data_IF_869335414800
#
_entry.id   IF_869335414800
#
_cell.length_a   1.000
_cell.length_b   1.000
_cell.length_c   1.000
_cell.angle_alpha   90.00
_cell.angle_beta   90.00
_cell.angle_gamma   90.00
#
_symmetry.space_group_name_H-M   'P 1'
#
loop_
_entity.id
_entity.type
_entity.pdbx_description
1 polymer ?
#
# COMPACT_ATOMS: atom_id res chain seq x y z
N UNK A 1 11.08 -13.12 26.35
CA UNK A 1 11.16 -12.46 27.26
C UNK A 1 11.03 -10.81 26.61
N UNK A 2 10.05 -10.04 26.52
CA UNK A 2 9.97 -8.85 25.04
C UNK A 2 10.49 -7.42 26.63
N UNK A 3 11.76 -7.38 26.06
CA UNK A 3 12.87 -6.04 26.59
C UNK A 3 11.66 -4.77 26.39
N UNK A 4 11.15 -4.46 25.54
CA UNK A 4 10.14 -3.52 25.02
C UNK A 4 9.26 -3.20 26.22
N UNK A 5 8.37 -3.88 26.65
CA UNK A 5 7.69 -3.74 28.14
C UNK A 5 7.85 -3.46 29.46
N UNK A 6 9.42 -3.36 29.23
CA UNK A 6 10.03 -2.57 30.43
C UNK A 6 10.89 -1.39 30.68
N UNK A 7 11.23 -1.03 29.32
CA UNK A 7 12.03 0.15 29.22
C UNK A 7 11.14 1.42 29.58
N UNK A 8 11.52 2.29 30.52
CA UNK A 8 10.86 3.59 31.00
C UNK A 8 10.09 4.25 29.32
N UNK A 9 9.23 4.45 29.22
CA UNK A 9 8.52 5.21 28.24
C UNK A 9 9.39 6.38 27.63
N UNK A 10 10.46 7.06 27.84
CA UNK A 10 11.44 7.84 27.12
C UNK A 10 12.36 6.97 26.16
N UNK A 11 12.85 5.95 27.20
CA UNK A 11 13.91 5.20 26.46
C UNK A 11 13.37 4.21 25.20
N UNK A 12 11.75 3.85 25.56
CA UNK A 12 11.08 3.06 24.64
C UNK A 12 10.43 3.98 23.02
N UNK A 13 10.22 5.12 23.75
CA UNK A 13 10.01 5.98 22.72
C UNK A 13 11.23 6.72 21.81
N UNK A 14 12.64 6.88 22.19
CA UNK A 14 13.95 6.97 21.44
C UNK A 14 13.99 5.74 20.45
N UNK A 15 13.96 4.80 21.20
CA UNK A 15 14.27 3.64 20.66
C UNK A 15 13.43 3.34 19.30
N UNK A 16 11.97 3.29 19.47
CA UNK A 16 11.08 3.72 18.37
C UNK A 16 11.46 4.38 17.31
N UNK A 17 11.94 5.89 17.56
CA UNK A 17 12.57 6.60 16.31
C UNK A 17 13.63 6.69 15.85
N UNK A 18 14.80 5.62 17.01
CA UNK A 18 15.45 5.56 15.99
C UNK A 18 15.55 4.09 15.10
N UNK A 19 14.48 3.28 15.36
CA UNK A 19 14.02 2.37 14.15
C UNK A 19 13.19 2.61 13.02
N UNK A 20 12.63 4.09 13.65
CA UNK A 20 11.57 3.78 12.01
C UNK A 20 12.38 5.18 10.65
N UNK A 21 13.34 5.47 11.43
CA UNK A 21 14.44 6.22 10.66
C UNK A 21 15.36 5.03 10.09
N UNK A 22 15.82 3.90 10.35
CA UNK A 22 16.33 3.15 9.15
C UNK A 22 15.42 2.35 8.23
N UNK A 23 16.26 2.70 6.97
CA UNK A 23 15.62 2.45 5.37
C UNK A 23 15.58 0.60 5.30
N UNK A 24 14.87 0.18 6.17
CA UNK A 24 14.81 -1.17 6.21
C UNK A 24 14.36 -1.96 4.79
N UNK A 25 13.48 -0.84 4.02
CA UNK A 25 12.57 -1.49 3.06
C UNK A 25 13.22 -0.36 1.80
N UNK A 26 12.49 -0.36 0.72
CA UNK A 26 12.48 0.27 -0.35
C UNK A 26 11.29 0.53 -0.79
N UNK A 27 9.95 -0.47 -0.97
CA UNK A 27 8.86 -0.06 -1.09
C UNK A 27 7.92 -1.67 -0.11
N UNK A 28 6.95 -0.68 0.17
CA UNK A 28 5.61 -1.92 1.00
C UNK A 28 4.88 -2.11 0.12
N UNK A 29 4.50 -3.43 -0.75
CA UNK A 29 3.19 -4.03 -0.80
C UNK A 29 2.35 -4.18 0.52
N UNK A 30 1.25 -4.31 0.35
CA UNK A 30 0.37 -4.42 1.35
C UNK A 30 -0.64 -4.87 0.48
N UNK A 31 -1.44 -6.42 0.28
CA UNK A 31 -2.68 -6.86 0.09
C UNK A 31 -3.30 -7.57 1.46
N UNK A 32 -4.65 -6.67 1.05
CA UNK A 32 -5.81 -6.87 1.69
C UNK A 32 -7.04 -7.86 0.72
N UNK A 33 -7.17 -9.13 1.16
CA UNK A 33 -8.32 -9.41 0.56
C UNK A 33 -9.90 -8.96 1.09
N UNK A 34 -10.66 -8.57 0.00
CA UNK A 34 -11.78 -8.56 0.51
C UNK A 34 -12.85 -9.26 0.40
N UNK A 35 -14.75 -8.80 -0.15
CA UNK A 35 -15.13 -10.15 0.66
C UNK A 35 -15.36 -10.03 -1.63
N UNK A 36 -15.54 -11.72 -1.81
CA UNK A 36 -16.13 -11.72 -3.74
C UNK A 36 -17.25 -11.85 -3.29
N UNK A 37 -18.38 -11.01 -2.57
CA UNK A 37 -19.86 -10.85 -3.10
C UNK A 37 -19.68 -9.61 -3.15
N UNK A 38 -20.74 -9.35 -3.91
CA UNK A 38 -21.38 -7.70 -3.94
C UNK A 38 -22.18 -7.19 -3.01
N UNK A 39 -21.09 -6.18 -2.67
CA UNK A 39 -21.67 -5.09 -1.71
C UNK A 39 -22.39 -4.07 -2.05
N UNK A 40 -23.47 -3.22 -1.38
CA UNK A 40 -24.56 -2.27 -1.68
C UNK A 40 -24.22 -1.31 -0.25
N UNK A 41 -24.49 -0.11 -0.98
CA UNK A 41 -24.83 1.07 0.49
C UNK A 41 -26.02 1.73 0.03
N UNK A 42 -26.65 1.75 0.83
CA UNK A 42 -27.67 2.44 0.26
C UNK A 42 -28.53 2.14 -0.92
N UNK A 43 -28.87 0.88 -1.21
CA UNK A 43 -29.42 0.05 -2.89
C UNK A 43 -28.19 0.91 -4.06
N UNK A 44 -26.99 1.12 -3.34
CA UNK A 44 -26.05 1.56 -4.47
C UNK A 44 -24.64 0.37 -4.64
N UNK A 45 -24.34 0.04 -5.66
CA UNK A 45 -23.55 -1.15 -5.69
C UNK A 45 -22.23 -0.48 -5.66
N UNK A 46 -21.20 -1.34 -4.45
CA UNK A 46 -19.96 -0.91 -4.26
C UNK A 46 -19.26 -1.77 -5.35
N UNK A 47 -18.68 -1.20 -6.59
CA UNK A 47 -17.66 -1.52 -7.61
C UNK A 47 -15.90 -1.84 -7.24
N UNK A 48 -15.46 -1.19 -6.40
CA UNK A 48 -14.63 -0.78 -5.98
C UNK A 48 -13.90 -0.27 -5.08
N UNK A 49 -12.96 -0.80 -3.91
CA UNK A 49 -12.00 0.31 -3.06
C UNK A 49 -10.69 0.16 -3.15
N UNK A 50 -10.47 1.74 -3.07
CA UNK A 50 -8.95 2.03 -3.34
C UNK A 50 -8.67 2.17 -1.99
N UNK A 51 -7.81 1.63 -1.45
CA UNK A 51 -6.85 2.00 -0.06
C UNK A 51 -5.35 2.86 -0.10
N UNK A 52 -5.59 3.62 0.93
CA UNK A 52 -4.84 4.63 0.89
C UNK A 52 -3.90 4.08 2.14
N UNK A 53 -2.38 3.99 1.68
CA UNK A 53 -1.67 3.42 2.90
C UNK A 53 -0.59 4.43 2.89
N UNK A 54 -0.57 4.85 4.71
CA UNK A 54 0.27 5.89 5.02
C UNK A 54 2.05 5.45 4.54
N UNK A 55 2.69 6.31 4.64
CA UNK A 55 3.99 6.41 3.63
C UNK A 55 4.71 6.21 4.96
N UNK A 56 5.80 5.47 5.58
CA UNK A 56 6.71 5.80 6.57
C UNK A 56 7.99 6.71 6.50
N UNK A 57 8.19 7.26 7.42
CA UNK A 57 9.18 8.27 8.01
C UNK A 57 10.23 8.39 6.19
N UNK A 58 10.90 6.66 6.02
CA UNK A 58 12.02 6.76 5.07
C UNK A 58 11.52 5.96 3.78
N UNK A 59 10.13 6.26 3.49
CA UNK A 59 9.40 5.49 2.20
C UNK A 59 9.08 6.66 1.47
N UNK A 60 9.21 6.52 0.24
CA UNK A 60 8.68 7.46 -0.74
C UNK A 60 7.44 6.60 -1.62
N UNK A 61 7.86 5.54 -1.06
CA UNK A 61 6.06 5.23 -2.36
C UNK A 61 5.77 3.75 -1.40
N UNK A 62 4.84 3.65 -1.41
CA UNK A 62 3.51 2.41 -0.78
C UNK A 62 3.08 2.15 -1.69
N UNK A 63 2.31 0.69 -2.06
CA UNK A 63 1.20 0.45 -2.55
C UNK A 63 0.58 -0.54 -1.83
N UNK A 64 -1.07 -0.61 -1.99
CA UNK A 64 -1.89 -0.63 -1.37
C UNK A 64 -2.72 -2.07 -1.74
N UNK A 65 -3.16 -3.10 -1.77
CA UNK A 65 -4.18 -3.69 -2.94
C UNK A 65 -5.20 -4.18 -1.80
N UNK A 66 -6.65 -3.97 -2.30
CA UNK A 66 -7.78 -4.66 -2.10
C UNK A 66 -8.22 -5.63 -3.17
N UNK A 67 -9.40 -6.21 -3.04
CA UNK A 67 -10.10 -6.85 -3.86
C UNK A 67 -11.59 -7.15 -3.51
N UNK A 68 -12.25 -6.70 -4.32
CA UNK A 68 -13.84 -6.71 -4.04
C UNK A 68 -15.10 -7.27 -5.35
N UNK A 69 -15.61 -8.44 -5.50
CA UNK A 69 -15.96 -9.07 -6.28
C UNK A 69 -15.50 -9.54 -7.52
N UNK A 70 -14.34 -10.10 -7.59
CA UNK A 70 -13.54 -10.49 -8.76
C UNK A 70 -12.23 -9.13 -8.81
N UNK A 71 -12.82 -8.02 -8.47
CA UNK A 71 -12.02 -6.57 -9.13
C UNK A 71 -11.14 -6.47 -8.42
N UNK A 72 -9.53 -6.58 -9.00
CA UNK A 72 -8.64 -5.99 -7.94
C UNK A 72 -7.94 -4.28 -8.18
N UNK A 73 -8.02 -3.70 -6.89
CA UNK A 73 -8.24 -2.25 -7.05
C UNK A 73 -6.71 -1.94 -6.25
N UNK A 74 -5.69 -0.69 -7.04
CA UNK A 74 -3.92 -0.77 -6.41
C UNK A 74 -4.42 0.61 -5.91
N UNK A 75 -4.14 1.10 -4.50
CA UNK A 75 -3.90 2.56 -4.20
C UNK A 75 -2.09 2.54 -4.27
N UNK A 76 -1.84 3.50 -4.34
CA UNK A 76 -0.63 3.89 -5.12
C UNK A 76 -0.83 5.37 -3.94
N UNK A 77 0.54 5.37 -2.96
CA UNK A 77 0.35 6.60 -1.93
C UNK A 77 1.95 6.91 -2.00
N UNK A 78 2.48 8.26 -2.51
CA UNK A 78 3.80 8.47 -2.62
C UNK A 78 3.63 9.71 -2.08
N UNK A 79 5.37 10.06 -1.27
CA UNK A 79 5.89 11.43 -1.13
C UNK A 79 6.01 12.46 -2.62
N UNK A 80 5.20 13.39 -2.75
CA UNK A 80 5.47 13.87 -3.81
C UNK A 80 6.87 14.74 -3.81
N UNK A 81 7.68 15.20 -3.36
CA UNK A 81 8.81 15.75 -3.12
C UNK A 81 10.17 14.83 -3.70
N UNK A 82 9.86 13.17 -2.98
CA UNK A 82 10.87 12.16 -3.19
C UNK A 82 10.70 11.29 -4.72
N UNK A 83 8.99 11.68 -5.18
CA UNK A 83 8.83 10.86 -6.15
C UNK A 83 7.96 12.41 -7.26
N UNK A 84 8.51 12.70 -7.77
CA UNK A 84 7.39 13.38 -8.96
C UNK A 84 7.12 13.30 -10.24
N UNK A 85 7.45 11.91 -10.19
CA UNK A 85 7.01 10.59 -11.62
C UNK A 85 5.70 9.58 -10.95
N UNK A 86 5.41 10.10 -10.10
CA UNK A 86 4.54 8.91 -9.39
C UNK A 86 3.28 8.80 -10.77
N UNK A 87 3.06 9.88 -11.56
CA UNK A 87 1.86 9.76 -12.30
C UNK A 87 2.13 8.54 -13.40
N UNK A 88 3.58 8.94 -13.96
CA UNK A 88 4.32 8.22 -14.91
C UNK A 88 4.54 6.90 -14.31
N UNK A 89 4.87 6.30 -13.18
CA UNK A 89 4.87 4.93 -12.53
C UNK A 89 3.46 4.74 -12.17
N UNK A 90 2.68 5.42 -11.78
CA UNK A 90 1.02 4.48 -12.30
C UNK A 90 0.65 3.93 -13.96
N UNK A 91 1.37 5.11 -14.75
CA UNK A 91 0.90 4.86 -16.26
C UNK A 91 1.81 3.49 -16.59
N UNK A 92 2.87 3.33 -16.13
CA UNK A 92 3.83 2.20 -16.76
C UNK A 92 3.69 0.46 -16.18
N UNK A 93 2.68 0.44 -14.70
CA UNK A 93 2.53 -0.12 -13.96
C UNK A 93 1.28 -0.60 -14.60
N UNK A 94 0.23 0.31 -15.30
CA UNK A 94 -0.48 -0.18 -16.32
C UNK A 94 -0.77 -1.20 -17.07
N UNK A 95 0.43 -0.37 -17.49
CA UNK A 95 1.08 -0.73 -19.05
C UNK A 95 1.89 -1.89 -19.06
N UNK A 96 1.77 -2.54 -17.57
CA UNK A 96 2.92 -3.56 -17.63
C UNK A 96 1.87 -4.77 -17.10
N UNK A 97 0.51 -4.39 -16.79
CA UNK A 97 -0.44 -5.25 -16.26
C UNK A 97 -1.02 -5.38 -17.66
N UNK A 98 -0.99 -4.88 -18.86
CA UNK A 98 -1.95 -4.86 -19.99
C UNK A 98 -0.71 -6.03 -21.18
N UNK A 99 0.55 -5.95 -20.76
CA UNK A 99 1.38 -6.61 -21.43
C UNK A 99 1.32 -8.23 -20.66
N UNK A 100 1.07 -8.03 -19.69
CA UNK A 100 0.99 -9.66 -19.04
C UNK A 100 -0.64 -10.15 -19.46
N UNK A 101 -1.27 -9.50 -19.76
CA UNK A 101 -2.25 -9.53 -20.06
C UNK A 101 -2.80 -10.45 -21.66
N UNK A 102 -1.94 -9.86 -22.20
CA UNK A 102 -1.85 -10.11 -23.57
C UNK A 102 -0.66 -11.07 -23.85
N UNK A 103 0.07 -11.40 -22.97
CA UNK A 103 1.63 -12.80 -23.42
C UNK A 103 0.45 -14.20 -22.51
N UNK A 104 -0.37 -13.10 -21.84
CA UNK A 104 -1.48 -14.68 -21.21
C UNK A 104 -2.51 -15.34 -22.44
N UNK A 105 -2.28 -14.30 -23.93
CA UNK A 105 -3.61 -14.80 -24.65
C UNK A 105 -5.20 -13.84 -24.29
N UNK A 106 -5.14 -13.13 -23.37
CA UNK A 106 -6.48 -12.37 -23.26
C UNK A 106 -6.36 -11.22 -23.79
#
# INVERSE_FOLDING_TARGET
MNLGTWAPPTLHGMAARLVSRQRLLNLVISNVPGPQVPIYLAGAKLLATYPVMPLGETLALAIAVTSLGGTMAFGITSDWDSMPDIDDFASDMHSAIMDLKKAAGE
#
